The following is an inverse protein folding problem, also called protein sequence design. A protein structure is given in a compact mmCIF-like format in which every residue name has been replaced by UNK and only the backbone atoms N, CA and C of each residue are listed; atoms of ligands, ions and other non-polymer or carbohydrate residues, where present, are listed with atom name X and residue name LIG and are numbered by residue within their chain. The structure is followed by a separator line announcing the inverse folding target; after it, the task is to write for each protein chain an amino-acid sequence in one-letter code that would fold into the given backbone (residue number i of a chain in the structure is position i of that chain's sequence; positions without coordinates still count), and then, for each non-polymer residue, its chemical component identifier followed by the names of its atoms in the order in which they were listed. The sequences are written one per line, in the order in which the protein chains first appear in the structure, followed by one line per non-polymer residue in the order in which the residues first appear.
data_IF_273947144336
#
_entry.id   IF_273947144336
#
_cell.length_a   1.000
_cell.length_b   1.000
_cell.length_c   1.000
_cell.angle_alpha   90.00
_cell.angle_beta   90.00
_cell.angle_gamma   90.00
#
_symmetry.space_group_name_H-M   'P 1'
#
loop_
_entity.id
_entity.type
_entity.pdbx_description
1 polymer ?
#
# COMPACT_ATOMS: atom_id res chain seq x y z
N UNK A 1 61.50 -1.76 -20.37
CA UNK A 1 61.40 -1.28 -19.43
C UNK A 1 60.06 -0.44 -18.94
N UNK A 2 58.58 -0.91 -18.27
CA UNK A 2 57.88 -0.62 -17.94
C UNK A 2 57.68 0.45 -17.30
N UNK A 3 57.55 2.17 -17.52
CA UNK A 3 57.50 2.96 -16.71
C UNK A 3 56.53 2.82 -15.35
N UNK A 4 56.97 2.89 -14.27
CA UNK A 4 56.43 3.08 -12.66
C UNK A 4 56.10 4.46 -12.95
N UNK A 5 54.01 4.36 -13.13
CA UNK A 5 54.12 5.92 -12.86
C UNK A 5 53.80 5.89 -11.20
N UNK A 6 54.39 6.90 -10.92
CA UNK A 6 54.54 7.48 -9.63
C UNK A 6 52.86 8.15 -8.96
N UNK A 7 51.78 7.18 -8.60
CA UNK A 7 50.79 7.49 -8.37
C UNK A 7 50.77 8.51 -7.24
N UNK A 8 50.58 9.82 -7.66
CA UNK A 8 50.47 10.78 -6.65
C UNK A 8 49.68 10.69 -5.81
N UNK A 9 49.95 10.96 -4.15
CA UNK A 9 49.43 11.33 -2.89
C UNK A 9 48.15 12.48 -3.47
N UNK A 10 47.35 11.83 -3.59
CA UNK A 10 45.80 11.88 -3.82
C UNK A 10 44.99 11.77 -2.60
N UNK A 11 45.43 12.81 -1.63
CA UNK A 11 44.31 12.70 -0.12
C UNK A 11 43.25 12.86 -1.22
N UNK A 12 42.28 12.15 -1.03
CA UNK A 12 40.87 12.70 -0.96
C UNK A 12 40.58 13.72 -0.19
N UNK A 13 39.34 14.49 -0.37
CA UNK A 13 38.84 14.99 0.70
C UNK A 13 37.65 14.39 1.37
N UNK A 14 37.96 14.60 3.03
CA UNK A 14 36.88 13.94 3.68
C UNK A 14 35.37 14.03 3.36
N UNK A 15 34.61 13.04 3.23
CA UNK A 15 33.35 12.90 2.61
C UNK A 15 32.31 13.21 4.05
N UNK A 16 32.67 13.47 5.55
CA UNK A 16 32.04 13.51 6.37
C UNK A 16 32.83 13.47 7.41
N UNK A 17 32.49 13.47 8.77
CA UNK A 17 33.23 13.15 10.13
C UNK A 17 32.41 12.01 10.87
N UNK A 18 32.55 11.05 12.00
CA UNK A 18 31.82 10.11 12.44
C UNK A 18 31.37 10.97 13.47
N UNK A 19 30.48 10.46 14.78
CA UNK A 19 30.09 11.47 15.95
C UNK A 19 31.39 11.84 16.84
N UNK A 20 32.52 11.46 16.90
CA UNK A 20 33.50 11.97 17.36
C UNK A 20 34.46 12.66 16.89
N UNK A 21 34.15 13.29 15.78
CA UNK A 21 35.00 13.96 15.27
C UNK A 21 35.83 13.57 13.76
N UNK A 22 35.65 12.12 13.99
CA UNK A 22 36.52 11.33 13.32
C UNK A 22 35.89 11.52 11.48
N UNK A 23 37.21 12.27 10.72
CA UNK A 23 37.21 12.50 9.69
C UNK A 23 36.90 11.03 8.45
N UNK A 24 35.97 10.77 7.65
CA UNK A 24 35.86 9.67 6.82
C UNK A 24 35.87 9.89 5.25
N UNK A 25 36.60 9.05 4.33
CA UNK A 25 36.77 9.81 2.95
C UNK A 25 35.80 8.32 2.12
N UNK A 26 34.68 7.44 2.78
CA UNK A 26 34.30 6.37 2.15
C UNK A 26 33.09 6.43 2.61
N UNK A 27 31.82 6.61 2.21
CA UNK A 27 30.56 6.71 2.09
C UNK A 27 29.91 4.91 3.21
N UNK A 28 29.81 5.60 4.50
CA UNK A 28 29.55 4.73 6.01
C UNK A 28 28.09 3.69 4.83
N UNK A 29 28.43 2.57 5.50
CA UNK A 29 28.45 0.86 5.00
C UNK A 29 28.68 0.46 3.94
N UNK A 30 30.03 1.12 3.12
CA UNK A 30 30.13 0.98 2.06
C UNK A 30 31.85 0.16 2.32
N UNK A 31 32.50 -0.74 1.44
CA UNK A 31 33.76 -0.80 1.30
C UNK A 31 33.97 -0.45 -0.14
N UNK A 32 34.90 0.09 -0.51
CA UNK A 32 35.54 0.07 -1.92
C UNK A 32 36.24 -0.44 -2.39
N UNK A 33 36.29 -1.48 -3.43
CA UNK A 33 36.89 -2.38 -3.32
C UNK A 33 37.67 -2.02 -4.96
N UNK A 34 38.80 -1.79 -4.95
CA UNK A 34 39.04 -1.97 -6.91
C UNK A 34 40.06 -3.40 -6.81
N UNK A 35 39.59 -4.79 -7.55
CA UNK A 35 40.37 -5.90 -7.87
C UNK A 35 40.87 -6.23 -6.50
N UNK A 36 42.22 -5.65 -6.75
CA UNK A 36 42.99 -6.18 -5.12
C UNK A 36 42.89 -5.16 -4.19
N UNK A 37 42.93 -4.30 -4.11
CA UNK A 37 42.82 -3.26 -3.10
C UNK A 37 41.67 -3.10 -2.65
N UNK A 38 41.14 -2.43 -1.29
CA UNK A 38 40.01 -1.91 -0.79
C UNK A 38 40.53 -0.95 0.07
N UNK A 39 39.97 0.52 -0.02
CA UNK A 39 39.83 1.76 0.14
C UNK A 39 39.86 1.76 2.03
N UNK A 40 40.71 2.01 2.42
CA UNK A 40 40.14 2.87 3.58
C UNK A 40 39.38 4.00 4.02
N UNK A 41 38.28 4.18 5.55
CA UNK A 41 37.72 5.03 5.47
C UNK A 41 38.58 6.12 6.02
N UNK A 42 39.36 5.75 6.90
CA UNK A 42 40.05 6.82 8.00
C UNK A 42 40.75 8.04 7.63
N UNK A 43 41.68 6.81 6.21
CA UNK A 43 42.56 8.23 5.01
C UNK A 43 42.55 8.19 4.03
N UNK A 44 41.21 7.34 3.28
CA UNK A 44 41.25 7.53 2.21
C UNK A 44 41.90 6.60 1.01
N UNK A 45 43.46 6.26 1.31
CA UNK A 45 44.36 5.12 0.69
C UNK A 45 43.48 4.20 -0.08
N UNK A 46 43.91 3.34 -0.75
CA UNK A 46 44.08 1.93 -1.09
C UNK A 46 44.80 0.88 -0.85
N UNK A 47 44.47 0.03 0.07
CA UNK A 47 45.54 -1.15 0.39
C UNK A 47 45.25 -2.81 0.37
N UNK A 48 45.85 -3.50 0.46
CA UNK A 48 45.33 -4.73 0.12
C UNK A 48 44.66 -5.35 1.05
N UNK A 49 44.64 -4.66 2.31
CA UNK A 49 44.22 -5.56 3.56
C UNK A 49 44.03 -4.14 4.17
N UNK A 50 42.84 -3.53 4.44
CA UNK A 50 42.80 -2.28 5.45
C UNK A 50 42.78 -2.76 6.69
N UNK A 51 42.35 -3.97 7.09
CA UNK A 51 42.10 -4.87 8.53
C UNK A 51 43.79 -5.26 9.01
N UNK A 52 44.87 -4.73 8.07
CA UNK A 52 46.04 -4.97 8.82
C UNK A 52 47.00 -3.75 9.13
N UNK A 53 46.02 -2.56 8.08
CA UNK A 53 46.56 -0.96 8.00
C UNK A 53 46.03 -0.40 9.63
N UNK A 54 45.02 -0.75 9.87
CA UNK A 54 44.18 0.10 11.15
C UNK A 54 45.28 0.01 12.11
N UNK A 55 45.84 -0.86 12.56
CA UNK A 55 46.81 -0.58 13.58
C UNK A 55 47.95 1.31 13.67
N UNK A 56 47.82 1.19 11.87
CA UNK A 56 48.69 2.93 12.33
C UNK A 56 47.63 4.06 12.47
N UNK A 57 46.15 3.59 12.72
CA UNK A 57 45.23 4.24 13.06
C UNK A 57 44.67 4.01 14.83
N UNK A 58 45.61 3.20 15.35
CA UNK A 58 44.85 2.85 16.31
C UNK A 58 43.63 1.78 16.72
N UNK A 59 43.26 1.43 15.80
CA UNK A 59 42.05 1.01 15.55
C UNK A 59 41.79 -0.57 15.44
N UNK A 60 40.97 -1.24 15.99
CA UNK A 60 40.89 -2.36 15.65
C UNK A 60 39.78 -2.73 14.50
N UNK A 61 39.51 -3.96 14.42
CA UNK A 61 38.49 -4.49 13.06
C UNK A 61 36.71 -4.60 13.06
N UNK A 62 36.99 -4.88 14.79
CA UNK A 62 35.59 -4.85 15.22
C UNK A 62 35.14 -3.24 15.57
N UNK A 63 35.82 -2.48 16.22
CA UNK A 63 35.37 -1.25 16.55
C UNK A 63 35.31 -0.15 14.78
N UNK A 64 36.21 -0.46 13.68
CA UNK A 64 36.12 -0.22 12.80
C UNK A 64 34.84 -0.27 11.74
N UNK A 65 34.66 -1.33 11.76
CA UNK A 65 33.24 -1.97 11.69
C UNK A 65 32.06 -1.29 11.92
N UNK A 66 32.28 -1.50 13.41
CA UNK A 66 30.92 -0.85 14.35
C UNK A 66 31.20 0.71 14.15
N UNK A 67 31.80 1.73 13.57
CA UNK A 67 31.50 2.97 13.52
C UNK A 67 31.11 3.29 12.21
N UNK A 68 32.03 2.68 11.07
CA UNK A 68 31.55 2.82 9.68
C UNK A 68 30.11 1.83 9.12
N UNK A 69 29.02 1.14 10.26
CA UNK A 69 28.10 0.41 9.94
C UNK A 69 28.41 -0.74 8.98
N UNK A 70 29.94 -1.05 8.94
CA UNK A 70 29.68 -2.03 8.28
C UNK A 70 28.99 -3.68 9.29
N UNK A 71 28.80 -4.98 8.25
CA UNK A 71 28.52 -6.15 8.87
C UNK A 71 29.95 -6.90 9.13
N UNK A 72 29.17 -7.77 10.61
CA UNK A 72 30.94 -8.48 11.20
C UNK A 72 31.47 -9.33 10.13
N UNK A 73 30.95 -10.02 9.23
CA UNK A 73 31.61 -11.08 8.45
C UNK A 73 31.80 -9.31 6.93
N UNK A 74 31.97 -8.47 7.08
CA UNK A 74 32.38 -8.06 6.09
C UNK A 74 33.72 -8.06 5.54
N UNK A 75 34.36 -8.62 4.24
CA UNK A 75 35.54 -8.21 4.38
C UNK A 75 36.27 -6.63 4.08
N UNK A 76 37.37 -6.81 4.76
CA UNK A 76 38.14 -5.16 4.89
C UNK A 76 39.72 -5.36 3.30
N UNK A 77 39.46 -6.47 2.72
CA UNK A 77 40.49 -6.93 1.41
C UNK A 77 40.10 -6.51 -0.19
N UNK A 78 40.72 -6.54 -0.57
CA UNK A 78 40.33 -6.29 -2.20
C UNK A 78 39.92 -8.02 -2.66
N UNK A 79 39.54 -8.63 -3.48
CA UNK A 79 39.01 -9.44 -4.28
C UNK A 79 39.58 -10.34 -4.19
N UNK A 80 40.75 -10.37 -4.83
CA UNK A 80 42.12 -11.03 -5.25
C UNK A 80 42.90 -11.95 -3.93
N UNK A 81 43.13 -10.86 -3.02
CA UNK A 81 43.71 -11.08 -1.56
C UNK A 81 42.46 -12.29 -1.22
N UNK A 82 41.25 -11.91 -1.13
CA UNK A 82 40.29 -12.97 -0.47
C UNK A 82 40.21 -14.55 -0.91
N UNK A 83 40.56 -14.49 -2.38
CA UNK A 83 40.40 -15.49 -3.53
C UNK A 83 41.99 -16.12 -3.03
N UNK A 84 43.07 -15.51 -2.75
CA UNK A 84 44.07 -16.20 -2.49
C UNK A 84 44.03 -16.61 -1.22
N UNK A 85 43.14 -16.25 0.04
CA UNK A 85 43.20 -16.54 1.67
C UNK A 85 42.50 -17.50 1.59
N UNK A 86 41.10 -17.46 0.69
CA UNK A 86 40.29 -18.67 0.50
C UNK A 86 41.27 -19.67 0.00
N UNK A 87 41.81 -19.65 -1.04
CA UNK A 87 42.72 -20.81 -1.75
C UNK A 87 43.91 -21.68 -0.65
N UNK A 88 44.50 -20.42 0.13
CA UNK A 88 45.06 -21.09 1.34
C UNK A 88 44.42 -21.75 2.16
N UNK A 89 43.66 -21.14 2.60
CA UNK A 89 42.69 -21.88 3.78
C UNK A 89 41.76 -23.35 3.35
N UNK A 90 41.30 -23.38 2.09
CA UNK A 90 41.11 -24.71 1.43
C UNK A 90 42.21 -25.45 1.44
N UNK A 91 43.50 -25.32 1.40
CA UNK A 91 44.74 -26.12 1.18
C UNK A 91 44.77 -26.92 3.05
N UNK A 92 45.07 -25.51 3.95
CA UNK A 92 44.82 -26.18 5.04
C UNK A 92 43.98 -26.77 5.43
N UNK A 93 42.75 -26.94 5.38
CA UNK A 93 41.85 -27.69 5.65
C UNK A 93 41.67 -28.88 5.26
N UNK A 94 42.72 -29.17 3.75
CA UNK A 94 42.43 -30.64 3.21
C UNK A 94 44.15 -31.68 4.15
N UNK A 95 44.42 -30.49 4.90
CA UNK A 95 46.18 -31.15 5.82
C UNK A 95 45.79 -31.38 6.94
N UNK A 96 45.46 -30.04 7.61
CA UNK A 96 45.38 -29.05 9.20
C UNK A 96 44.10 -30.00 9.75
N UNK A 97 44.49 -31.30 10.82
CA UNK A 97 43.40 -32.09 11.20
C UNK A 97 42.49 -31.16 12.38
N UNK A 98 43.31 -29.88 13.14
CA UNK A 98 42.80 -29.03 13.89
C UNK A 98 41.70 -28.16 13.10
N UNK A 99 42.29 -27.39 11.93
CA UNK A 99 41.39 -26.78 10.94
C UNK A 99 40.27 -27.71 10.53
N UNK A 100 40.11 -29.17 10.34
CA UNK A 100 39.02 -29.76 10.14
C UNK A 100 38.26 -30.06 10.82
N UNK A 101 38.58 -30.63 12.25
CA UNK A 101 37.81 -30.55 13.29
C UNK A 101 37.07 -29.28 13.93
N UNK A 102 37.65 -27.72 13.46
CA UNK A 102 37.10 -26.87 13.79
C UNK A 102 36.23 -26.41 12.92
N UNK A 103 36.16 -26.91 11.57
CA UNK A 103 35.46 -26.66 10.57
C UNK A 103 33.78 -28.06 11.18
N UNK A 104 34.14 -28.87 11.15
CA UNK A 104 33.51 -29.56 11.27
C UNK A 104 32.40 -29.38 12.51
N UNK A 105 32.72 -28.81 13.53
CA UNK A 105 31.95 -28.15 14.68
C UNK A 105 31.30 -27.28 14.09
N UNK A 106 31.68 -26.16 13.64
CA UNK A 106 30.82 -24.96 12.81
C UNK A 106 29.80 -25.65 11.69
N UNK A 107 30.18 -26.93 11.23
CA UNK A 107 29.04 -27.26 10.09
C UNK A 107 27.79 -27.65 11.15
N UNK A 108 27.97 -28.81 12.07
CA UNK A 108 26.92 -28.99 13.03
C UNK A 108 26.21 -27.97 13.77
N UNK A 109 26.73 -26.92 14.02
CA UNK A 109 26.46 -25.68 14.64
C UNK A 109 25.12 -24.68 13.52
N UNK A 110 25.79 -24.73 12.82
CA UNK A 110 25.21 -24.36 11.65
C UNK A 110 23.77 -25.35 11.12
N UNK A 111 24.36 -27.11 11.19
CA UNK A 111 22.96 -27.43 11.31
C UNK A 111 21.66 -27.47 12.13
N UNK A 112 22.46 -27.70 13.35
CA UNK A 112 21.70 -27.60 14.52
C UNK A 112 20.69 -26.33 15.13
N UNK A 113 20.99 -25.38 13.67
CA UNK A 113 20.68 -23.91 14.34
C UNK A 113 21.44 -23.15 15.57
N UNK A 114 21.61 -23.95 15.96
CA UNK A 114 22.91 -22.96 17.33
C UNK A 114 23.82 -21.91 16.61
N UNK A 115 23.98 -22.23 15.44
CA UNK A 115 24.85 -20.59 15.34
C UNK A 115 23.87 -19.58 14.66
N UNK A 116 22.66 -19.86 14.49
CA UNK A 116 21.73 -18.49 14.04
C UNK A 116 21.33 -18.13 15.13
N UNK A 117 20.76 -18.96 16.39
CA UNK A 117 19.90 -18.29 17.76
C UNK A 117 21.49 -17.76 18.23
N UNK A 118 22.76 -17.76 18.29
CA UNK A 118 23.67 -17.33 18.89
C UNK A 118 23.64 -16.03 18.34
N UNK A 119 24.08 -16.23 17.18
CA UNK A 119 23.97 -14.61 16.10
C UNK A 119 22.97 -14.00 16.29
N UNK A 120 21.69 -14.19 16.72
CA UNK A 120 20.27 -13.66 17.27
C UNK A 120 20.64 -13.28 18.48
N UNK A 121 20.94 -13.87 19.13
CA UNK A 121 21.24 -13.31 20.68
C UNK A 121 21.86 -12.31 20.73
N UNK A 122 23.20 -12.64 20.24
CA UNK A 122 24.51 -11.09 20.12
C UNK A 122 23.99 -10.13 19.54
N UNK A 123 23.28 -9.55 18.82
CA UNK A 123 22.19 -8.91 17.76
C UNK A 123 21.24 -8.34 18.49
N UNK A 124 20.84 -8.56 19.41
CA UNK A 124 19.88 -8.55 20.29
C UNK A 124 19.81 -6.98 20.53
N UNK A 125 19.05 -5.87 20.85
CA UNK A 125 19.22 -4.28 20.93
C UNK A 125 20.26 -3.95 20.20
N UNK A 126 20.88 -4.60 19.62
CA UNK A 126 22.10 -3.61 18.89
C UNK A 126 21.36 -3.12 17.69
N UNK A 127 21.91 -1.43 16.89
CA UNK A 127 21.43 -0.97 15.86
C UNK A 127 21.91 -1.64 14.51
N UNK A 128 20.63 -1.67 13.97
CA UNK A 128 21.69 -2.60 12.54
C UNK A 128 22.46 -1.96 11.82
N UNK A 129 23.77 -2.90 11.45
CA UNK A 129 24.81 -2.05 10.32
C UNK A 129 24.29 -1.25 9.51
N UNK A 130 24.42 0.07 8.91
CA UNK A 130 24.04 0.75 7.77
C UNK A 130 24.00 0.02 6.32
N UNK A 131 25.16 -0.94 6.09
CA UNK A 131 25.43 -1.57 5.04
C UNK A 131 23.94 -2.66 4.84
N UNK A 132 23.78 -3.18 6.10
CA UNK A 132 22.39 -4.07 6.26
C UNK A 132 21.58 -3.56 5.74
N UNK A 133 21.32 -2.17 6.27
CA UNK A 133 20.49 -1.38 6.43
C UNK A 133 20.10 -1.39 4.38
N UNK A 134 21.10 -0.75 4.05
CA UNK A 134 21.12 0.11 2.55
C UNK A 134 20.99 -1.36 1.61
N UNK A 135 21.30 -2.76 1.72
CA UNK A 135 21.07 -3.93 1.25
C UNK A 135 20.15 -4.38 1.24
N UNK A 136 19.02 -4.40 2.77
CA UNK A 136 17.70 -4.55 2.67
C UNK A 136 17.07 -3.64 1.77
N UNK A 137 17.39 -2.09 1.82
CA UNK A 137 16.63 -0.90 1.04
C UNK A 137 16.60 -1.16 -0.39
N UNK A 138 17.95 -1.67 -1.01
CA UNK A 138 17.85 -2.31 -2.74
C UNK A 138 17.45 -3.41 -2.95
N UNK A 139 17.21 -4.28 -2.25
CA UNK A 139 16.58 -5.63 -1.85
C UNK A 139 14.62 -5.38 -2.22
N UNK A 140 14.22 -4.44 -1.35
CA UNK A 140 12.79 -3.86 -1.24
C UNK A 140 12.60 -3.24 -2.48
N UNK A 141 13.57 -2.39 -2.88
CA UNK A 141 13.74 -1.49 -4.46
C UNK A 141 13.52 -2.16 -5.57
N UNK A 142 14.63 -3.84 -5.75
CA UNK A 142 14.26 -4.75 -6.52
C UNK A 142 12.87 -4.96 -6.52
N UNK A 143 11.86 -5.22 -5.40
CA UNK A 143 10.71 -5.92 -5.61
C UNK A 143 9.66 -5.08 -6.69
N UNK A 144 9.11 -5.81 -7.76
CA UNK A 144 8.02 -5.08 -8.02
C UNK A 144 6.85 -4.57 -7.54
N UNK A 145 6.22 -3.43 -7.66
CA UNK A 145 4.86 -2.53 -6.78
C UNK A 145 3.99 -3.73 -6.75
N UNK A 146 3.51 -4.52 -7.96
CA UNK A 146 2.43 -5.47 -7.94
C UNK A 146 2.79 -6.82 -7.24
N UNK A 147 4.18 -7.46 -7.07
CA UNK A 147 4.31 -8.40 -6.23
C UNK A 147 4.29 -8.01 -4.63
N UNK A 148 4.68 -7.15 -4.22
CA UNK A 148 4.48 -6.76 -2.71
C UNK A 148 2.53 -6.63 -2.25
N UNK A 149 1.80 -5.99 -3.54
CA UNK A 149 0.50 -6.25 -3.30
C UNK A 149 -0.13 -7.70 -3.46
N UNK A 150 0.66 -8.48 -4.45
CA UNK A 150 0.10 -10.24 -4.34
C UNK A 150 0.49 -10.68 -3.44
N UNK A 151 1.31 -10.54 -2.70
CA UNK A 151 1.71 -11.23 -1.55
C UNK A 151 1.36 -10.56 0.02
N UNK A 152 0.77 -9.41 -0.15
CA UNK A 152 -0.13 -8.81 0.94
C UNK A 152 -1.18 -9.65 0.73
N UNK A 153 -2.07 -9.59 -0.54
CA UNK A 153 -3.25 -10.20 -0.61
C UNK A 153 -3.48 -11.67 -0.41
N UNK A 154 -2.18 -12.50 -0.82
CA UNK A 154 -2.08 -13.91 -0.62
C UNK A 154 -1.95 -14.10 0.90
N UNK A 155 -0.99 -13.66 1.83
CA UNK A 155 -1.29 -13.59 3.22
C UNK A 155 -2.80 -12.95 3.44
N UNK A 156 -3.06 -11.68 3.52
CA UNK A 156 -4.62 -11.51 3.95
C UNK A 156 -5.35 -12.81 3.69
N UNK A 157 -5.72 -13.60 2.09
CA UNK A 157 -6.29 -14.70 2.49
C UNK A 157 -5.68 -15.78 3.16
N UNK A 158 -4.17 -16.22 3.15
CA UNK A 158 -4.04 -17.14 4.02
C UNK A 158 -4.44 -16.65 5.46
N UNK A 159 -4.67 -15.47 5.76
CA UNK A 159 -5.19 -15.33 7.21
C UNK A 159 -6.72 -15.76 7.26
N UNK A 160 -7.53 -15.08 6.25
CA UNK A 160 -9.04 -15.75 6.42
C UNK A 160 -9.38 -17.12 6.27
N UNK A 161 -8.74 -17.54 5.70
CA UNK A 161 -8.20 -19.22 5.36
C UNK A 161 -8.01 -19.67 6.93
N UNK A 162 -7.14 -19.47 7.39
CA UNK A 162 -6.44 -19.65 9.07
C UNK A 162 -7.81 -19.56 9.89
N UNK A 163 -8.29 -18.31 9.80
CA UNK A 163 -9.52 -18.36 11.07
C UNK A 163 -10.58 -18.91 10.42
N UNK A 164 -10.92 -19.31 9.02
CA UNK A 164 -12.08 -20.19 8.42
C UNK A 164 -11.78 -21.51 9.12
N UNK A 165 -10.57 -22.27 8.97
CA UNK A 165 -10.30 -23.44 9.34
C UNK A 165 -10.78 -23.73 11.30
N UNK A 166 -9.82 -22.66 11.66
CA UNK A 166 -10.01 -22.51 13.43
C UNK A 166 -11.90 -22.26 13.74
N UNK A 167 -12.22 -21.98 13.03
CA UNK A 167 -14.20 -21.99 13.29
C UNK A 167 -14.66 -23.18 12.68
N UNK A 168 -14.37 -23.65 12.00
CA UNK A 168 -14.44 -25.22 11.64
C UNK A 168 -14.12 -25.93 12.57
N UNK A 169 -12.70 -25.97 13.38
CA UNK A 169 -12.37 -27.29 13.71
C UNK A 169 -12.85 -26.71 15.23
N UNK A 170 -13.28 -25.38 16.16
CA UNK A 170 -14.03 -25.49 17.01
C UNK A 170 -15.36 -25.71 16.85
N UNK A 171 -15.90 -25.93 16.00
CA UNK A 171 -17.03 -26.73 15.41
C UNK A 171 -17.48 -27.70 15.29
N UNK A 172 -16.24 -28.92 15.34
CA UNK A 172 -16.12 -30.11 15.07
C UNK A 172 -16.32 -30.31 13.60
N UNK A 173 -16.28 -29.60 12.41
CA UNK A 173 -16.20 -29.81 10.97
C UNK A 173 -15.13 -30.09 10.61
N UNK A 174 -14.64 -30.91 9.47
CA UNK A 174 -13.60 -30.75 8.61
C UNK A 174 -12.94 -29.76 8.00
N UNK A 175 -13.54 -28.87 7.23
CA UNK A 175 -14.09 -27.83 6.96
C UNK A 175 -14.85 -26.97 6.83
N UNK A 176 -14.52 -25.26 6.74
CA UNK A 176 -15.54 -24.30 6.51
C UNK A 176 -17.03 -24.61 5.62
N UNK A 177 -16.94 -24.67 4.26
CA UNK A 177 -17.57 -25.32 3.47
C UNK A 177 -19.05 -26.24 4.47
N UNK A 178 -18.15 -27.26 4.79
CA UNK A 178 -19.18 -28.63 5.69
C UNK A 178 -20.06 -27.66 6.98
N UNK A 179 -19.33 -26.81 7.67
CA UNK A 179 -19.88 -25.91 8.33
C UNK A 179 -20.90 -24.88 8.06
N UNK A 180 -20.66 -24.09 7.08
CA UNK A 180 -20.97 -23.42 6.68
C UNK A 180 -23.01 -23.82 5.77
N UNK A 181 -22.59 -25.00 5.25
CA UNK A 181 -23.63 -25.94 4.73
C UNK A 181 -24.80 -26.48 5.25
N UNK A 182 -23.97 -27.10 6.51
CA UNK A 182 -25.25 -28.24 7.49
C UNK A 182 -26.12 -27.01 8.40
N UNK A 183 -25.38 -25.64 8.75
CA UNK A 183 -26.01 -24.58 9.65
C UNK A 183 -27.05 -24.08 8.65
N UNK A 184 -26.73 -23.80 7.37
CA UNK A 184 -27.38 -22.97 6.41
C UNK A 184 -28.66 -24.18 6.21
N UNK A 185 -28.41 -25.28 6.18
CA UNK A 185 -29.29 -26.31 5.74
C UNK A 185 -30.45 -26.60 6.74
N UNK A 186 -29.83 -25.83 7.58
CA UNK A 186 -30.58 -26.50 9.52
C UNK A 186 -31.45 -25.00 9.71
N UNK A 187 -31.63 -23.84 8.70
CA UNK A 187 -32.02 -22.59 8.59
C UNK A 187 -31.41 -21.85 9.36
N UNK A 188 -30.13 -21.78 9.84
CA UNK A 188 -29.55 -20.66 10.43
C UNK A 188 -28.85 -19.74 9.12
N UNK A 189 -29.06 -18.43 9.66
CA UNK A 189 -28.31 -17.61 9.04
C UNK A 189 -26.76 -16.94 8.64
N UNK A 190 -26.14 -16.80 8.08
CA UNK A 190 -24.81 -16.21 7.64
C UNK A 190 -24.31 -15.36 9.13
N UNK A 191 -25.43 -14.41 8.89
CA UNK A 191 -25.15 -13.13 10.04
C UNK A 191 -24.97 -14.34 11.76
N UNK A 192 -26.23 -15.20 11.77
CA UNK A 192 -26.17 -15.89 13.47
C UNK A 192 -25.05 -16.61 13.49
N UNK A 193 -24.44 -17.39 12.58
CA UNK A 193 -23.51 -18.53 12.05
C UNK A 193 -22.47 -17.53 12.08
N UNK A 194 -21.88 -16.39 12.12
CA UNK A 194 -20.70 -15.56 12.14
C UNK A 194 -20.51 -14.96 13.86
N UNK A 195 -22.14 -14.88 14.11
CA UNK A 195 -21.82 -14.33 15.85
C UNK A 195 -21.89 -15.55 16.98
N UNK A 196 -22.18 -16.65 16.27
CA UNK A 196 -22.06 -18.26 17.40
C UNK A 196 -20.50 -18.40 17.05
N UNK A 197 -20.08 -18.33 15.93
CA UNK A 197 -18.56 -18.46 15.73
C UNK A 197 -17.57 -17.22 16.67
N UNK A 198 -18.07 -16.37 16.87
CA UNK A 198 -17.47 -15.28 18.06
C UNK A 198 -16.86 -14.23 16.64
N UNK A 199 -16.90 -13.96 15.68
CA UNK A 199 -16.31 -13.20 14.54
C UNK A 199 -17.67 -12.04 14.57
N UNK A 200 -17.17 -11.27 13.88
CA UNK A 200 -18.15 -10.18 13.09
C UNK A 200 -19.24 -10.26 12.68
N UNK A 201 -20.56 -10.20 12.86
CA UNK A 201 -21.96 -10.50 12.31
C UNK A 201 -22.05 -10.09 10.56
N UNK A 202 -21.32 -9.84 9.95
CA UNK A 202 -20.77 -9.55 8.00
C UNK A 202 -20.00 -10.66 7.83
N UNK A 203 -18.96 -11.32 8.71
CA UNK A 203 -17.61 -11.86 8.07
C UNK A 203 -17.81 -13.30 7.32
N UNK A 204 -18.91 -13.98 7.26
CA UNK A 204 -19.43 -14.98 6.45
C UNK A 204 -19.32 -14.24 5.04
N UNK A 205 -20.96 -13.63 5.35
CA UNK A 205 -21.36 -12.45 3.88
C UNK A 205 -19.93 -12.04 3.04
N UNK A 206 -19.28 -11.24 3.84
CA UNK A 206 -17.62 -10.86 3.45
C UNK A 206 -16.72 -11.68 2.67
N UNK A 207 -16.28 -12.88 3.50
CA UNK A 207 -15.25 -13.25 3.35
C UNK A 207 -15.54 -14.99 2.94
N UNK A 208 -16.89 -15.67 2.69
CA UNK A 208 -16.78 -16.88 1.98
C UNK A 208 -16.75 -17.27 1.47
N UNK A 209 -17.05 -16.50 0.16
CA UNK A 209 -16.56 -16.51 -1.26
C UNK A 209 -14.95 -15.86 -1.79
N UNK A 210 -14.10 -15.57 -0.85
CA UNK A 210 -12.41 -15.85 -0.55
C UNK A 210 -12.19 -16.88 -0.17
N UNK A 211 -12.67 -17.02 0.92
CA UNK A 211 -12.01 -18.41 1.66
C UNK A 211 -12.75 -19.98 0.70
N UNK A 212 -14.29 -19.96 0.41
CA UNK A 212 -14.43 -21.13 0.09
C UNK A 212 -15.32 -20.84 -1.03
N UNK A 213 -14.87 -20.20 -2.17
CA UNK A 213 -16.00 -20.15 -3.55
C UNK A 213 -16.79 -21.20 -4.01
N UNK A 214 -17.01 -22.24 -3.02
CA UNK A 214 -17.82 -23.73 -3.51
C UNK A 214 -18.81 -23.71 -2.71
N UNK A 215 -18.54 -23.08 -1.46
CA UNK A 215 -19.73 -23.15 -0.58
C UNK A 215 -20.29 -21.77 -0.71
N UNK A 216 -19.81 -21.18 -0.86
CA UNK A 216 -20.48 -19.44 -1.28
C UNK A 216 -21.71 -19.59 -2.51
N UNK A 217 -21.68 -20.64 -3.22
CA UNK A 217 -22.22 -20.72 -4.21
C UNK A 217 -23.34 -21.71 -3.74
N UNK A 218 -23.22 -22.75 -2.97
CA UNK A 218 -24.37 -23.59 -2.79
C UNK A 218 -25.17 -23.06 -1.79
N UNK A 219 -24.61 -22.04 -0.87
CA UNK A 219 -25.58 -21.26 0.09
C UNK A 219 -26.21 -20.14 -0.36
N UNK A 220 -25.39 -19.29 -1.42
CA UNK A 220 -26.19 -18.48 -2.33
C UNK A 220 -27.69 -18.83 -2.55
N UNK A 221 -28.17 -20.10 -3.09
CA UNK A 221 -29.59 -20.41 -3.10
C UNK A 221 -30.38 -20.57 -2.33
N UNK A 222 -29.78 -20.46 -1.07
CA UNK A 222 -30.85 -21.19 0.10
C UNK A 222 -30.51 -19.28 0.76
N UNK A 223 -29.52 -18.71 0.73
CA UNK A 223 -29.83 -17.05 1.27
C UNK A 223 -30.26 -16.61 0.36
N UNK A 224 -30.55 -16.37 -0.52
CA UNK A 224 -31.19 -15.84 -1.89
C UNK A 224 -32.43 -15.98 -2.03
N UNK A 225 -33.05 -16.85 -1.56
CA UNK A 225 -34.87 -16.43 -1.74
C UNK A 225 -35.53 -15.50 -2.12
N UNK A 226 -36.08 -15.10 -2.79
CA UNK A 226 -36.49 -13.90 -3.38
C UNK A 226 -36.76 -12.99 -2.12
N UNK A 227 -35.93 -12.10 -2.02
CA UNK A 227 -35.66 -11.13 -0.88
C UNK A 227 -36.88 -10.68 -0.81
N UNK A 228 -37.62 -10.56 0.51
CA UNK A 228 -39.05 -10.08 0.44
C UNK A 228 -38.77 -8.70 0.50
N UNK A 229 -39.84 -7.75 -0.10
CA UNK A 229 -39.70 -6.23 -0.31
C UNK A 229 -40.04 -5.08 0.85
N UNK A 230 -39.22 -5.37 1.78
CA UNK A 230 -38.98 -4.98 2.88
C UNK A 230 -39.23 -3.68 2.26
N UNK A 231 -38.08 -2.83 1.85
CA UNK A 231 -37.58 -1.78 1.51
C UNK A 231 -39.21 -1.21 0.23
N UNK A 232 -39.43 -2.24 -0.82
CA UNK A 232 -40.34 -1.68 -1.94
C UNK A 232 -41.71 -1.84 -1.64
N UNK A 233 -42.38 -2.58 -0.42
CA UNK A 233 -43.27 -2.73 0.69
C UNK A 233 -43.72 -0.68 0.75
N UNK A 234 -42.28 -0.77 1.67
CA UNK A 234 -42.04 0.33 2.75
C UNK A 234 -42.32 1.43 1.63
N UNK A 235 -41.52 1.66 0.45
CA UNK A 235 -41.35 2.68 -1.04
C UNK A 235 -43.10 2.84 -1.17
N UNK A 236 -43.69 1.80 -1.54
CA UNK A 236 -44.87 1.21 -2.34
C UNK A 236 -46.02 1.84 -1.69
N UNK A 237 -45.97 1.47 0.38
CA UNK A 237 -47.01 2.24 1.02
C UNK A 237 -47.00 3.60 1.23
N UNK A 238 -45.63 4.69 1.07
CA UNK A 238 -45.52 5.88 1.02
C UNK A 238 -45.82 6.78 -0.43
N UNK A 239 -46.10 5.59 -1.39
CA UNK A 239 -45.75 6.32 -3.06
C UNK A 239 -47.62 5.62 -3.52
N UNK A 240 -48.56 5.18 -2.28
CA UNK A 240 -49.91 4.63 -2.94
C UNK A 240 -49.89 3.54 -3.95
N UNK A 241 -48.52 2.49 -3.72
CA UNK A 241 -48.53 1.50 -4.30
C UNK A 241 -47.85 0.62 -4.70
N UNK A 242 -46.98 -0.93 -4.94
CA UNK A 242 -46.15 -1.79 -5.19
C UNK A 242 -46.52 -1.04 -6.93
N UNK A 243 -47.17 -1.20 -7.87
CA UNK A 243 -47.01 -1.10 -9.20
C UNK A 243 -46.72 0.37 -9.94
N UNK A 244 -47.06 1.28 -8.48
CA UNK A 244 -46.15 2.28 -8.69
C UNK A 244 -44.93 2.40 -8.88
N UNK A 245 -44.18 1.75 -8.08
CA UNK A 245 -42.76 1.99 -7.78
C UNK A 245 -41.54 2.76 -8.73
N UNK A 246 -41.71 1.88 -10.01
CA UNK A 246 -41.13 2.06 -11.06
C UNK A 246 -41.32 3.27 -12.06
N UNK A 247 -42.55 3.40 -11.79
CA UNK A 247 -43.20 4.32 -13.01
C UNK A 247 -43.35 5.86 -12.10
N UNK A 248 -43.07 5.64 -10.46
CA UNK A 248 -42.59 6.96 -9.62
C UNK A 248 -41.38 6.84 -9.87
N UNK A 249 -40.27 6.08 -9.62
CA UNK A 249 -38.64 6.63 -9.79
C UNK A 249 -38.29 7.06 -11.37
N UNK A 250 -38.93 6.56 -12.41
CA UNK A 250 -38.85 6.98 -13.62
C UNK A 250 -39.33 8.28 -13.34
N UNK A 251 -40.49 8.73 -12.92
CA UNK A 251 -41.73 10.14 -13.30
C UNK A 251 -40.45 11.08 -12.76
N UNK A 252 -39.64 10.60 -11.40
CA UNK A 252 -39.19 11.87 -10.78
C UNK A 252 -37.45 12.24 -11.04
N UNK A 253 -36.90 10.44 -11.72
CA UNK A 253 -35.74 10.85 -11.45
C UNK A 253 -35.21 10.75 -13.16
N UNK A 254 -36.05 10.36 -13.89
CA UNK A 254 -35.64 10.62 -15.50
C UNK A 254 -36.30 11.63 -16.32
N UNK A 255 -37.95 12.35 -15.65
CA UNK A 255 -38.83 12.92 -16.14
C UNK A 255 -38.28 14.50 -15.96
N UNK A 256 -38.83 14.16 -14.04
CA UNK A 256 -38.18 15.43 -13.29
C UNK A 256 -37.07 15.91 -12.93
N UNK A 257 -36.15 14.95 -13.25
CA UNK A 257 -34.84 15.29 -13.22
C UNK A 257 -34.05 15.09 -11.64
N UNK A 258 -34.90 14.76 -10.84
CA UNK A 258 -34.65 14.74 -9.65
C UNK A 258 -33.42 14.17 -8.53
N UNK A 259 -32.54 14.36 -7.74
CA UNK A 259 -31.59 13.44 -7.55
C UNK A 259 -32.14 12.38 -6.55
N UNK A 260 -31.29 11.46 -6.89
CA UNK A 260 -31.83 10.09 -5.64
C UNK A 260 -32.26 10.60 -4.26
N UNK A 261 -31.27 11.59 -4.05
CA UNK A 261 -31.22 12.01 -2.31
C UNK A 261 -32.57 12.76 -2.30
N UNK A 262 -33.11 13.65 -3.25
CA UNK A 262 -34.32 14.63 -3.24
C UNK A 262 -35.64 13.34 -2.94
N UNK A 263 -35.36 12.63 -4.22
CA UNK A 263 -36.25 11.52 -4.25
C UNK A 263 -36.13 11.11 -2.81
N UNK A 264 -35.16 10.48 -2.00
CA UNK A 264 -34.69 9.81 -0.99
C UNK A 264 -35.93 10.82 0.36
N UNK A 265 -35.55 11.72 0.27
CA UNK A 265 -35.91 13.04 1.47
C UNK A 265 -37.55 12.75 1.04
N UNK A 266 -37.93 13.20 -0.01
CA UNK A 266 -40.07 13.36 -0.80
C UNK A 266 -40.01 12.10 0.03
N UNK A 267 -39.31 10.85 0.16
CA UNK A 267 -40.11 9.89 0.56
C UNK A 267 -39.89 9.05 2.02
N UNK A 268 -38.99 10.01 2.57
CA UNK A 268 -38.33 9.68 3.83
C UNK A 268 -37.77 8.18 4.05
N UNK A 269 -36.61 8.06 2.83
CA UNK A 269 -36.25 6.95 2.61
C UNK A 269 -34.69 7.43 3.13
N UNK A 270 -33.91 6.49 3.11
CA UNK A 270 -32.23 6.42 2.98
C UNK A 270 -31.88 6.59 1.26
N UNK A 271 -31.02 7.03 1.07
CA UNK A 271 -30.37 7.53 -0.40
C UNK A 271 -29.82 5.97 -0.98
N UNK A 272 -29.59 4.81 -0.23
CA UNK A 272 -29.07 3.92 -0.33
C UNK A 272 -30.41 2.61 -0.70
N UNK A 273 -31.74 2.98 0.12
CA UNK A 273 -32.74 2.10 -0.03
C UNK A 273 -33.56 2.54 -1.55
N UNK A 274 -33.40 4.31 -2.26
CA UNK A 274 -33.92 4.28 -2.79
C UNK A 274 -32.72 3.82 -4.40
N UNK A 275 -31.53 3.79 -4.14
CA UNK A 275 -30.85 3.41 -5.28
C UNK A 275 -30.75 1.75 -5.38
N UNK A 276 -31.03 0.84 -4.25
CA UNK A 276 -31.91 -0.34 -4.61
C UNK A 276 -32.43 -0.91 -5.13
N UNK A 277 -33.45 0.14 -4.94
CA UNK A 277 -35.10 0.34 -5.64
C UNK A 277 -34.92 0.50 -7.23
N UNK A 278 -34.57 1.64 -7.49
CA UNK A 278 -33.64 1.95 -9.16
C UNK A 278 -33.15 0.98 -9.87
N UNK A 279 -32.44 -0.09 -9.11
CA UNK A 279 -31.39 -1.09 -9.38
C UNK A 279 -32.46 -2.02 -9.35
N UNK A 280 -33.21 -2.27 -8.61
CA UNK A 280 -33.99 -3.64 -9.14
C UNK A 280 -35.61 -3.31 -9.79
N UNK A 281 -35.86 -2.15 -10.43
CA UNK A 281 -37.18 -1.64 -11.47
C UNK A 281 -36.23 -1.26 -12.88
N UNK A 282 -35.04 -1.67 -12.60
CA UNK A 282 -34.56 -1.23 -14.18
C UNK A 282 -34.37 0.25 -14.35
N UNK A 283 -34.42 0.73 -13.59
CA UNK A 283 -34.28 2.75 -13.50
C UNK A 283 -33.06 3.07 -13.72
N UNK A 284 -32.25 3.64 -14.45
CA UNK A 284 -30.81 3.95 -14.87
C UNK A 284 -30.72 4.96 -13.81
N UNK A 285 -29.02 5.21 -13.67
CA UNK A 285 -28.94 5.74 -12.87
C UNK A 285 -28.28 7.36 -13.80
N UNK A 286 -29.02 8.17 -14.25
CA UNK A 286 -28.47 9.66 -14.73
C UNK A 286 -27.61 10.60 -13.93
N UNK A 287 -26.20 10.54 -13.69
CA UNK A 287 -25.45 11.45 -13.22
C UNK A 287 -25.20 12.63 -13.57
N UNK A 288 -25.19 12.95 -15.46
CA UNK A 288 -25.65 14.29 -16.09
C UNK A 288 -26.24 15.15 -15.63
N UNK A 289 -27.61 14.47 -15.62
CA UNK A 289 -28.52 15.27 -15.74
C UNK A 289 -29.02 16.24 -14.62
N UNK A 290 -28.56 16.21 -13.57
CA UNK A 290 -29.04 16.67 -12.21
C UNK A 290 -28.40 18.24 -11.84
N UNK A 291 -26.41 17.48 -12.39
CA UNK A 291 -25.58 18.62 -12.29
C UNK A 291 -25.74 19.64 -13.29
N UNK A 292 -26.61 19.52 -14.48
CA UNK A 292 -26.85 20.19 -15.04
C UNK A 292 -27.61 21.27 -15.13
N UNK A 293 -29.27 20.54 -14.54
CA UNK A 293 -30.18 21.34 -13.96
C UNK A 293 -29.46 22.69 -12.46
N UNK A 294 -29.11 21.71 -12.16
CA UNK A 294 -28.66 22.51 -11.04
C UNK A 294 -27.62 23.49 -11.49
N UNK A 295 -26.71 23.58 -12.68
CA UNK A 295 -25.59 24.89 -12.75
C UNK A 295 -27.20 25.62 -13.18
N UNK A 296 -28.16 25.04 -14.11
CA UNK A 296 -28.91 26.03 -14.95
C UNK A 296 -29.84 26.80 -13.58
N UNK A 297 -30.09 26.61 -12.68
CA UNK A 297 -30.52 26.76 -11.86
C UNK A 297 -30.26 28.08 -11.23
N UNK A 298 -28.80 27.98 -10.67
CA UNK A 298 -27.77 28.82 -10.02
C UNK A 298 -27.88 29.74 -11.36
N UNK A 299 -27.68 29.26 -12.44
CA UNK A 299 -27.18 30.49 -13.72
C UNK A 299 -28.40 31.32 -13.47
N UNK A 300 -29.84 31.12 -13.54
CA UNK A 300 -31.01 31.69 -13.81
C UNK A 300 -31.07 32.31 -12.71
N UNK A 301 -30.99 31.74 -10.97
CA UNK A 301 -30.85 32.93 -10.02
C UNK A 301 -29.83 33.86 -9.92
N UNK A 302 -28.83 33.67 -10.21
CA UNK A 302 -28.00 34.97 -10.56
C UNK A 302 -28.61 35.97 -11.41
N UNK A 303 -28.43 35.56 -12.90
CA UNK A 303 -29.14 36.33 -13.41
C UNK A 303 -30.43 37.53 -12.74
N UNK A 304 -31.58 36.69 -12.69
CA UNK A 304 -32.88 37.46 -11.83
C UNK A 304 -32.21 37.76 -10.57
N UNK A 305 -31.31 37.64 -9.85
CA UNK A 305 -30.80 38.90 -8.82
C UNK A 305 -30.15 40.05 -9.41
N UNK A 306 -30.02 40.05 -9.96
CA UNK A 306 -29.12 40.97 -10.51
C UNK A 306 -30.05 42.03 -11.75
N UNK A 307 -31.19 41.40 -12.11
CA UNK A 307 -32.38 41.87 -12.74
C UNK A 307 -32.13 41.76 -14.84
N UNK A 308 -31.57 40.41 -14.86
CA UNK A 308 -30.77 40.03 -15.95
C UNK A 308 -31.73 38.90 -16.85
N UNK A 309 -31.92 38.72 -17.65
CA UNK A 309 -32.75 37.45 -18.33
C UNK A 309 -32.00 36.28 -18.35
N UNK A 310 -30.61 35.95 -18.70
CA UNK A 310 -30.05 34.93 -18.38
C UNK A 310 -28.59 35.09 -17.99
N UNK A 311 -28.35 34.44 -17.70
CA UNK A 311 -26.24 34.56 -17.31
C UNK A 311 -25.45 35.11 -18.16
N UNK A 312 -25.59 34.92 -19.75
CA UNK A 312 -25.11 35.69 -20.64
C UNK A 312 -25.18 36.78 -20.72
N UNK A 313 -26.63 37.67 -20.72
CA UNK A 313 -26.76 38.95 -20.65
C UNK A 313 -26.32 39.74 -19.18
N UNK A 314 -26.46 38.82 -18.24
CA UNK A 314 -25.51 39.74 -16.93
C UNK A 314 -24.17 39.30 -17.14
N UNK A 315 -23.44 38.58 -18.17
CA UNK A 315 -22.09 38.77 -18.04
C UNK A 315 -21.34 39.62 -18.92
N UNK A 316 -22.21 39.30 -20.30
CA UNK A 316 -22.04 40.68 -21.46
C UNK A 316 -21.91 42.03 -20.96
N UNK A 317 -22.80 42.64 -20.13
CA UNK A 317 -23.08 43.12 -19.66
C UNK A 317 -21.70 44.20 -18.63
N UNK A 318 -21.49 42.99 -17.58
CA UNK A 318 -20.59 43.13 -16.84
C UNK A 318 -19.25 43.37 -17.63
N UNK A 319 -18.91 42.41 -18.79
CA UNK A 319 -18.02 42.76 -19.71
C UNK A 319 -17.90 43.97 -20.48
N UNK A 320 -18.72 44.77 -20.58
CA UNK A 320 -18.60 45.49 -21.58
C UNK A 320 -18.44 47.00 -20.69
N UNK A 321 -18.71 46.78 -19.41
CA UNK A 321 -18.33 48.24 -18.38
C UNK A 321 -17.27 48.16 -18.21
N UNK A 322 -16.28 46.81 -18.93
CA UNK A 322 -14.65 46.92 -18.61
C UNK A 322 -14.50 45.65 -16.89
N UNK A 323 -15.67 45.12 -16.57
CA UNK A 323 -15.50 44.47 -15.40
C UNK A 323 -14.42 43.05 -15.51
N UNK A 324 -13.49 43.28 -14.56
CA UNK A 324 -13.12 41.51 -14.37
C UNK A 324 -13.86 40.40 -14.08
N UNK A 325 -13.10 39.40 -14.17
CA UNK A 325 -13.97 37.99 -13.91
C UNK A 325 -13.99 38.07 -12.33
N UNK A 326 -12.80 38.47 -11.83
CA UNK A 326 -13.21 38.64 -10.17
C UNK A 326 -14.07 39.31 -9.02
N UNK A 327 -14.33 40.60 -10.11
CA UNK A 327 -15.16 41.17 -9.34
C UNK A 327 -16.58 41.48 -10.23
N UNK A 328 -16.95 40.36 -11.23
CA UNK A 328 -17.94 39.35 -11.37
C UNK A 328 -17.97 38.44 -10.24
N UNK A 329 -17.36 37.59 -9.95
CA UNK A 329 -17.53 36.54 -8.50
C UNK A 329 -17.57 37.19 -7.62
N UNK A 330 -16.99 38.25 -7.01
CA UNK A 330 -17.62 38.95 -5.91
C UNK A 330 -19.01 39.05 -5.82
N UNK A 331 -19.60 40.11 -7.12
CA UNK A 331 -20.65 40.20 -7.09
C UNK A 331 -22.60 39.51 -7.25
N UNK A 332 -21.72 38.22 -7.75
CA UNK A 332 -22.57 37.02 -8.11
C UNK A 332 -22.19 36.04 -7.15
N UNK A 333 -21.48 36.25 -6.02
CA UNK A 333 -21.19 35.22 -5.35
C UNK A 333 -20.53 34.02 -5.87
N UNK A 334 -20.15 33.80 -6.79
CA UNK A 334 -20.07 32.35 -7.72
C UNK A 334 -18.56 32.61 -7.88
N UNK A 335 -17.89 31.28 -7.73
CA UNK A 335 -16.33 31.16 -8.00
C UNK A 335 -16.22 31.59 -9.89
N UNK A 336 -14.57 32.31 -9.95
CA UNK A 336 -14.68 33.11 -11.96
C UNK A 336 -14.20 31.87 -12.55
N UNK A 337 -13.89 30.35 -11.91
CA UNK A 337 -13.66 29.19 -12.35
C UNK A 337 -15.25 28.53 -13.43
N UNK A 338 -16.39 28.65 -12.61
CA UNK A 338 -17.75 28.45 -12.64
C UNK A 338 -18.36 29.81 -13.92
N UNK A 339 -17.82 31.26 -13.58
CA UNK A 339 -18.50 32.15 -14.45
C UNK A 339 -17.82 31.79 -15.93
N UNK A 340 -16.38 31.47 -15.90
CA UNK A 340 -16.12 31.31 -17.64
C UNK A 340 -16.39 29.60 -17.83
N UNK A 341 -16.83 28.67 -16.81
CA UNK A 341 -17.30 27.49 -17.93
C UNK A 341 -18.92 27.68 -18.43
N UNK A 342 -19.43 28.28 -17.23
CA UNK A 342 -20.79 28.58 -17.75
C UNK A 342 -21.02 29.98 -18.93
N UNK A 343 -20.26 30.99 -19.31
CA UNK A 343 -20.08 31.89 -19.98
C UNK A 343 -20.21 31.32 -21.16
N UNK A 344 -21.18 31.83 -22.65
CA UNK A 344 -21.71 31.77 -23.80
C UNK A 344 -19.64 32.00 -24.55
N UNK A 345 -20.22 31.59 -25.77
CA UNK A 345 -18.85 32.00 -26.26
C UNK A 345 -18.43 33.47 -26.76
N UNK A 346 -19.40 33.98 -26.93
CA UNK A 346 -19.45 35.63 -26.90
C UNK A 346 -18.71 35.91 -26.17
N UNK A 347 -18.86 35.89 -24.77
CA UNK A 347 -18.66 36.86 -23.51
C UNK A 347 -17.34 36.17 -23.11
N UNK A 348 -16.38 34.83 -23.19
CA UNK A 348 -15.31 34.48 -22.45
C UNK A 348 -13.93 35.39 -22.98
#
# INVERSE_FOLDING_TARGET
MPGSATAGAGGSLPLGTLADGTPFHVPIGVVNVDGEHARCHLCGHWFRSVGAHLRSHGWDRADYRTAFGLERGQSLEGRATQERRARAFRRRRAHDAAVRAGCETGRRWAASGELTRAAAASARGRRQPEQRRRKTLRSLASVPPGAREAATSRASVARLRATAQRVADDAGYGSIGELVRDRVAAGESLASLSRTAGLHKDWFHRHLRTVDPGAARDVAEHVSGPRPPRHDLALAARIGGSDAVAAFLHRRHLVEHRSVRAIAQEVGMSRHAIQAAMARHGVPRTAHVTLRQQASELAAGVATSHGFTDLDAYLRDRRTAGWTWRRIAEESGRPQTWLRRNAGRDVR
#
